data_IF_070752632628
#
_entry.id   IF_070752632628
#
_cell.length_a   1.000
_cell.length_b   1.000
_cell.length_c   1.000
_cell.angle_alpha   90.00
_cell.angle_beta   90.00
_cell.angle_gamma   90.00
#
_symmetry.space_group_name_H-M   'P 1'
#
loop_
_entity.id
_entity.type
_entity.pdbx_description
1 polymer ?
#
# COMPACT_ATOMS: atom_id res chain seq x y z
N UNK A 1 -6.04 -26.05 29.76
CA UNK A 1 -7.46 -25.46 30.29
C UNK A 1 -7.38 -24.25 29.92
N UNK A 2 -6.16 -23.05 30.02
CA UNK A 2 -5.85 -21.68 29.90
C UNK A 2 -5.95 -21.56 28.62
N UNK A 3 -5.26 -21.97 27.63
CA UNK A 3 -5.28 -21.88 26.08
C UNK A 3 -6.64 -22.09 25.03
N UNK A 4 -7.72 -22.75 25.65
CA UNK A 4 -9.01 -22.58 24.68
C UNK A 4 -9.71 -21.50 25.31
N UNK A 5 -9.90 -20.97 26.72
CA UNK A 5 -9.99 -19.90 27.29
C UNK A 5 -9.73 -18.78 26.62
N UNK A 6 -8.40 -18.18 26.20
CA UNK A 6 -7.97 -17.18 25.54
C UNK A 6 -8.13 -17.33 23.68
N UNK A 7 -8.52 -18.47 22.96
CA UNK A 7 -8.95 -18.96 22.15
C UNK A 7 -10.30 -18.52 21.63
N UNK A 8 -10.96 -18.44 22.50
CA UNK A 8 -12.34 -18.14 22.41
C UNK A 8 -12.57 -16.52 22.72
N UNK A 9 -11.67 -16.17 23.80
CA UNK A 9 -12.19 -14.58 23.91
C UNK A 9 -11.95 -13.95 22.82
N UNK A 10 -10.71 -14.17 22.46
CA UNK A 10 -10.27 -13.58 20.85
C UNK A 10 -11.04 -13.62 19.81
N UNK A 11 -12.23 -14.84 19.92
CA UNK A 11 -12.96 -15.32 18.62
C UNK A 11 -13.95 -14.60 18.82
N UNK A 12 -14.48 -14.20 20.05
CA UNK A 12 -15.52 -13.15 20.42
C UNK A 12 -15.46 -11.87 20.39
N UNK A 13 -13.93 -11.74 20.77
CA UNK A 13 -13.65 -9.94 20.06
C UNK A 13 -13.32 -9.46 18.62
N UNK A 14 -12.75 -10.33 18.31
CA UNK A 14 -13.44 -10.38 16.33
C UNK A 14 -14.27 -10.02 15.77
N UNK A 15 -15.32 -10.97 16.18
CA UNK A 15 -17.21 -11.23 15.85
C UNK A 15 -17.23 -9.59 16.00
N UNK A 16 -17.12 -9.35 17.32
CA UNK A 16 -17.59 -8.09 18.03
C UNK A 16 -17.25 -6.81 17.30
N UNK A 17 -15.74 -6.98 16.50
CA UNK A 17 -15.15 -5.98 16.06
C UNK A 17 -15.39 -6.03 14.49
N UNK A 18 -15.85 -7.26 13.99
CA UNK A 18 -16.39 -7.35 12.51
C UNK A 18 -17.95 -6.55 12.16
N UNK A 19 -18.45 -6.97 13.37
CA UNK A 19 -20.22 -6.75 13.41
C UNK A 19 -20.27 -5.20 13.45
N UNK A 20 -19.25 -4.49 14.46
CA UNK A 20 -19.46 -2.86 14.37
C UNK A 20 -18.74 -2.36 13.35
N UNK A 21 -17.58 -2.89 12.73
CA UNK A 21 -16.64 -2.14 11.38
C UNK A 21 -16.46 -2.55 10.29
N UNK A 22 -17.19 -3.48 9.90
CA UNK A 22 -17.25 -4.69 8.68
C UNK A 22 -15.91 -5.28 8.56
N UNK A 23 -15.95 -6.31 7.86
CA UNK A 23 -15.01 -6.78 7.49
C UNK A 23 -13.81 -6.82 7.18
N UNK A 24 -12.78 -7.08 7.43
CA UNK A 24 -11.04 -6.90 6.97
C UNK A 24 -10.15 -6.08 7.65
N UNK A 25 -11.17 -5.44 9.11
CA UNK A 25 -10.56 -4.42 10.21
C UNK A 25 -9.71 -4.90 10.85
N UNK A 26 -9.38 -6.47 10.58
CA UNK A 26 -8.37 -7.02 11.70
C UNK A 26 -8.41 -8.63 10.92
N UNK A 27 -6.93 -8.36 10.61
CA UNK A 27 -6.21 -9.77 9.87
C UNK A 27 -5.45 -10.72 10.04
N UNK A 28 -4.71 -11.62 10.07
CA UNK A 28 -3.76 -12.30 10.27
C UNK A 28 -2.61 -11.61 9.27
N UNK A 29 -1.28 -11.46 9.52
CA UNK A 29 -0.80 -10.95 8.57
C UNK A 29 0.22 -11.93 7.87
N UNK A 30 0.08 -12.97 8.23
CA UNK A 30 0.16 -14.11 7.20
C UNK A 30 -0.94 -14.67 6.46
N UNK A 31 -2.10 -14.35 6.58
CA UNK A 31 -2.92 -14.30 5.60
C UNK A 31 -3.21 -13.28 4.36
N UNK A 32 -2.54 -12.15 4.67
CA UNK A 32 -2.07 -11.03 3.39
C UNK A 32 -1.15 -11.83 2.97
N UNK A 33 -1.37 -12.78 2.01
CA UNK A 33 -0.38 -12.88 0.43
C UNK A 33 -0.31 -11.58 0.24
N UNK A 34 1.23 -11.83 0.23
CA UNK A 34 1.71 -10.07 -0.48
C UNK A 34 0.92 -9.10 -1.14
N UNK A 35 0.29 -7.92 -0.46
CA UNK A 35 -0.59 -7.50 -0.66
C UNK A 35 0.19 -6.73 -1.98
N UNK A 36 -0.74 -7.20 -2.88
CA UNK A 36 -0.45 -6.72 -4.50
C UNK A 36 -0.38 -5.27 -4.49
N UNK A 37 0.62 -4.62 -4.09
CA UNK A 37 0.62 -3.43 -4.15
C UNK A 37 0.91 -2.38 -5.56
N UNK A 38 -0.74 -1.99 -5.86
CA UNK A 38 -0.74 -1.30 -7.14
C UNK A 38 0.44 -0.47 -6.74
N UNK A 39 0.73 0.06 -8.12
CA UNK A 39 2.45 1.10 -8.32
C UNK A 39 1.67 1.55 -9.63
N UNK A 40 1.99 2.91 -9.46
CA UNK A 40 2.38 3.82 -10.66
C UNK A 40 3.72 4.01 -11.15
N UNK A 41 3.69 3.72 -12.28
CA UNK A 41 5.24 3.42 -13.00
C UNK A 41 5.58 4.96 -13.21
N UNK A 42 7.29 5.34 -12.83
CA UNK A 42 7.99 6.61 -13.00
C UNK A 42 8.26 7.62 -13.56
N UNK A 43 7.78 6.89 -15.10
CA UNK A 43 8.23 6.77 -16.15
C UNK A 43 9.82 6.78 -16.15
N UNK A 44 10.51 6.24 -15.53
CA UNK A 44 12.07 5.57 -15.51
C UNK A 44 12.10 4.50 -14.74
N UNK A 45 12.20 3.49 -15.97
CA UNK A 45 12.51 1.96 -15.78
C UNK A 45 13.40 1.33 -14.56
N UNK A 46 14.50 2.77 -14.83
CA UNK A 46 16.00 2.84 -13.48
C UNK A 46 15.15 2.47 -12.47
N UNK A 47 14.18 3.92 -11.98
CA UNK A 47 13.54 3.96 -10.72
C UNK A 47 12.52 3.01 -10.53
N UNK A 48 11.37 2.24 -11.51
CA UNK A 48 10.66 1.69 -11.30
C UNK A 48 11.50 0.04 -10.96
N UNK A 49 12.72 -0.62 -11.02
CA UNK A 49 13.37 -1.41 -11.12
C UNK A 49 13.63 -1.35 -9.49
N UNK A 50 14.03 0.19 -8.91
CA UNK A 50 14.85 0.05 -7.78
C UNK A 50 13.80 0.31 -6.58
N UNK A 51 12.60 0.76 -6.75
CA UNK A 51 11.85 0.37 -5.85
C UNK A 51 11.34 -0.69 -5.49
N UNK A 52 11.20 -1.85 -6.56
CA UNK A 52 11.19 -3.19 -6.34
C UNK A 52 9.75 -3.42 -6.25
N UNK A 53 8.70 -2.52 -6.44
CA UNK A 53 6.48 -2.56 -6.96
C UNK A 53 6.77 -2.17 -8.28
N UNK A 54 7.88 -1.80 -9.22
CA UNK A 54 7.57 -1.15 -10.23
C UNK A 54 7.03 0.16 -10.65
N UNK A 55 6.90 0.64 -9.44
CA UNK A 55 7.11 2.28 -9.43
C UNK A 55 6.42 2.60 -8.22
N UNK A 56 5.62 3.95 -7.83
CA UNK A 56 5.14 4.51 -6.55
C UNK A 56 3.88 4.01 -6.38
N UNK A 57 3.77 3.09 -5.35
CA UNK A 57 2.71 2.46 -4.78
C UNK A 57 1.10 3.44 -3.98
N UNK A 58 0.52 2.95 -4.73
CA UNK A 58 -0.89 3.46 -4.41
C UNK A 58 -1.20 3.21 -3.04
N UNK A 59 -1.72 3.90 -2.31
CA UNK A 59 -2.75 4.67 -1.42
C UNK A 59 -1.37 4.92 -0.39
N UNK A 60 -0.41 5.46 -0.86
CA UNK A 60 0.63 5.75 0.35
C UNK A 60 1.65 7.05 0.11
N UNK A 61 1.90 7.48 0.94
CA UNK A 61 2.77 9.27 0.75
C UNK A 61 3.71 8.77 0.61
N UNK A 62 4.85 9.46 -0.69
CA UNK A 62 5.48 9.45 -1.40
C UNK A 62 6.02 10.93 -0.87
N UNK A 63 7.50 10.98 -0.53
CA UNK A 63 8.57 11.89 -0.33
C UNK A 63 9.29 12.12 -1.29
N UNK A 64 9.66 13.34 -2.44
CA UNK A 64 10.64 13.51 -3.20
C UNK A 64 11.72 14.64 -2.76
N UNK A 65 12.61 14.60 -2.20
CA UNK A 65 13.20 15.62 -1.31
C UNK A 65 14.61 15.48 -2.86
N UNK A 66 15.09 16.58 -2.79
CA UNK A 66 16.59 16.85 -3.17
C UNK A 66 17.12 18.63 -3.49
N UNK A 67 18.14 18.90 -4.18
CA UNK A 67 18.47 20.59 -4.57
C UNK A 67 17.47 20.98 -5.41
N UNK A 68 17.74 22.21 -5.53
CA UNK A 68 17.15 23.02 -7.08
C UNK A 68 17.59 22.41 -7.76
N UNK A 69 16.77 22.89 -8.97
CA UNK A 69 16.87 22.00 -10.52
C UNK A 69 16.79 20.48 -10.34
N UNK A 70 17.14 19.45 -9.38
CA UNK A 70 17.62 18.31 -9.15
C UNK A 70 16.09 17.47 -9.86
N UNK A 71 15.42 18.05 -10.66
CA UNK A 71 14.20 16.68 -11.30
C UNK A 71 13.05 16.51 -10.45
N UNK A 72 12.34 17.31 -9.48
CA UNK A 72 11.96 16.49 -8.44
C UNK A 72 10.91 16.67 -9.26
N UNK A 73 9.98 17.95 -9.51
CA UNK A 73 8.52 18.62 -9.97
C UNK A 73 8.35 17.97 -11.52
N UNK A 74 9.30 17.40 -12.41
CA UNK A 74 9.38 16.83 -13.98
C UNK A 74 8.92 15.54 -13.38
N UNK A 75 9.72 14.85 -11.96
CA UNK A 75 9.83 13.28 -11.95
C UNK A 75 8.28 13.42 -11.70
N UNK A 76 7.81 14.20 -10.68
CA UNK A 76 6.10 14.07 -10.05
C UNK A 76 5.19 14.28 -11.21
N UNK A 77 5.50 15.12 -12.51
CA UNK A 77 5.11 15.26 -13.69
C UNK A 77 4.65 13.87 -14.35
N UNK A 78 5.92 13.19 -14.65
CA UNK A 78 5.77 11.76 -15.38
C UNK A 78 4.77 10.68 -14.41
N UNK A 79 5.15 11.04 -13.14
CA UNK A 79 4.08 10.15 -11.98
C UNK A 79 3.17 10.20 -13.19
N UNK A 80 2.60 11.69 -12.67
CA UNK A 80 1.00 11.74 -13.25
C UNK A 80 0.76 11.27 -14.52
N UNK A 81 1.79 11.87 -15.23
CA UNK A 81 1.35 11.58 -17.09
C UNK A 81 1.17 9.81 -16.73
N UNK A 82 1.57 9.31 -16.15
CA UNK A 82 1.48 7.67 -16.16
C UNK A 82 0.23 7.09 -15.58
N UNK A 83 0.27 8.07 -14.07
CA UNK A 83 -1.00 7.84 -13.81
C UNK A 83 -2.21 8.18 -14.97
N UNK A 84 -2.59 9.13 -15.56
CA UNK A 84 -3.28 9.62 -16.63
C UNK A 84 -3.21 8.53 -17.67
N UNK A 85 -2.69 7.76 -18.00
CA UNK A 85 -2.18 7.22 -19.22
C UNK A 85 -2.66 5.83 -18.84
N UNK A 86 -2.95 5.49 -17.51
CA UNK A 86 -3.97 3.90 -17.10
C UNK A 86 -4.88 4.09 -16.98
N UNK A 87 -5.60 5.50 -17.29
CA UNK A 87 -7.06 6.00 -16.91
C UNK A 87 -7.31 6.38 -15.64
N UNK A 88 -6.15 7.25 -14.70
CA UNK A 88 -6.64 7.79 -13.94
C UNK A 88 -6.69 9.22 -13.89
N UNK A 89 -7.31 9.94 -12.94
CA UNK A 89 -7.49 11.43 -13.22
C UNK A 89 -6.20 12.27 -12.28
#
# INVERSE_FOLDING_TARGET
MAENGRRKALETTLATLTKRYGDGIIMKLGDASRLDVEAIPTGSLSLDIALGVGGVPRGRIIEIYGPESSGKTTLCLHVIAEAQRQGGV
#
